data_IF_508975998691
#
_entry.id   IF_508975998691
#
_cell.length_a   1.000
_cell.length_b   1.000
_cell.length_c   1.000
_cell.angle_alpha   90.00
_cell.angle_beta   90.00
_cell.angle_gamma   90.00
#
_symmetry.space_group_name_H-M   'P 1'
#
loop_
_entity.id
_entity.type
_entity.pdbx_description
1 polymer ?
#
# COMPACT_ATOMS: atom_id res chain seq x y z
N UNK A 1 15.81 -33.35 -34.46
CA UNK A 1 15.59 -31.98 -34.03
C UNK A 1 14.35 -31.48 -33.07
N UNK A 2 14.43 -31.04 -32.29
CA UNK A 2 13.14 -30.36 -31.41
C UNK A 2 12.85 -31.21 -30.22
N UNK A 3 13.65 -31.69 -29.66
CA UNK A 3 13.60 -31.92 -27.95
C UNK A 3 13.68 -30.58 -27.15
N UNK A 4 12.65 -29.55 -27.15
CA UNK A 4 12.58 -28.36 -26.08
C UNK A 4 10.75 -27.76 -26.10
N UNK A 5 9.79 -28.36 -25.41
CA UNK A 5 8.67 -27.70 -25.39
C UNK A 5 8.44 -27.25 -23.51
N UNK A 6 9.15 -28.28 -22.65
CA UNK A 6 8.97 -28.61 -21.50
C UNK A 6 9.17 -27.41 -20.67
N UNK A 7 10.11 -26.43 -21.01
CA UNK A 7 10.66 -25.64 -20.36
C UNK A 7 9.98 -24.07 -20.55
N UNK A 8 9.30 -24.72 -21.86
CA UNK A 8 8.65 -22.63 -22.17
C UNK A 8 7.15 -23.15 -20.82
N UNK A 9 6.69 -24.33 -21.22
CA UNK A 9 5.84 -24.58 -20.34
C UNK A 9 5.05 -24.04 -18.78
N UNK A 10 6.40 -24.40 -18.37
CA UNK A 10 6.79 -24.09 -16.81
C UNK A 10 6.76 -22.40 -16.47
N UNK A 11 7.63 -21.99 -17.57
CA UNK A 11 7.67 -20.61 -17.52
C UNK A 11 6.64 -19.97 -17.75
N UNK A 12 5.63 -20.70 -18.88
CA UNK A 12 3.83 -20.03 -18.84
C UNK A 12 3.46 -19.93 -17.60
N UNK A 13 3.43 -20.96 -17.30
CA UNK A 13 2.57 -21.58 -15.75
C UNK A 13 3.21 -20.46 -14.90
N UNK A 14 4.56 -20.69 -14.31
CA UNK A 14 5.17 -19.04 -13.41
C UNK A 14 4.67 -17.96 -14.28
N UNK A 15 4.66 -17.30 -15.13
CA UNK A 15 3.88 -15.84 -15.84
C UNK A 15 2.11 -16.48 -15.47
N UNK A 16 1.84 -17.16 -15.84
CA UNK A 16 0.30 -17.10 -15.84
C UNK A 16 0.03 -16.61 -14.08
N UNK A 17 0.45 -17.55 -12.97
CA UNK A 17 0.72 -17.78 -11.65
C UNK A 17 0.58 -16.05 -11.18
N UNK A 18 2.25 -14.88 -11.96
CA UNK A 18 2.10 -13.96 -11.96
C UNK A 18 1.34 -13.15 -12.22
N UNK A 19 0.05 -13.20 -12.90
CA UNK A 19 -0.42 -12.30 -14.03
C UNK A 19 -1.87 -12.78 -13.34
N UNK A 20 -2.21 -13.73 -12.93
CA UNK A 20 -3.60 -13.88 -12.50
C UNK A 20 -3.35 -13.33 -10.79
N UNK A 21 -2.29 -13.42 -9.84
CA UNK A 21 -1.80 -12.76 -9.04
C UNK A 21 -2.21 -11.41 -8.98
N UNK A 22 -1.98 -10.78 -10.42
CA UNK A 22 -1.91 -9.38 -10.38
C UNK A 22 -3.51 -9.15 -10.93
N UNK A 23 -4.38 -10.05 -11.77
CA UNK A 23 -5.45 -9.61 -12.19
C UNK A 23 -6.71 -9.93 -10.67
N UNK A 24 -6.09 -10.17 -9.50
CA UNK A 24 -7.36 -10.43 -8.30
C UNK A 24 -6.98 -9.06 -7.37
N UNK A 25 -6.03 -8.48 -7.34
CA UNK A 25 -5.64 -7.21 -6.94
C UNK A 25 -6.45 -6.04 -7.65
N UNK A 26 -7.64 -6.26 -8.53
CA UNK A 26 -8.29 -5.28 -8.97
C UNK A 26 -9.80 -5.03 -8.83
N UNK A 27 -9.85 -5.18 -7.43
CA UNK A 27 -11.52 -4.57 -7.02
C UNK A 27 -11.44 -3.76 -6.14
N UNK A 28 -10.19 -2.87 -5.76
CA UNK A 28 -10.50 -1.77 -4.88
C UNK A 28 -11.60 -1.27 -4.56
N UNK A 29 -12.83 -1.41 -3.50
CA UNK A 29 -13.82 -0.18 -3.42
C UNK A 29 -13.20 1.17 -2.95
N UNK A 30 -13.16 1.98 -3.65
CA UNK A 30 -12.59 3.28 -3.00
C UNK A 30 -13.14 3.85 -1.67
N UNK A 31 -14.15 3.06 -0.92
CA UNK A 31 -14.76 3.11 0.15
C UNK A 31 -13.05 2.25 1.47
N UNK A 32 -13.15 1.13 0.86
CA UNK A 32 -12.17 0.37 1.41
C UNK A 32 -11.06 0.52 1.84
N UNK A 33 -10.25 0.91 0.94
CA UNK A 33 -8.57 1.04 0.46
C UNK A 33 -8.09 0.96 1.86
N UNK A 34 -7.85 1.40 2.95
CA UNK A 34 -7.70 1.77 4.40
C UNK A 34 -7.29 0.62 4.54
N UNK A 35 -7.84 -0.46 4.92
CA UNK A 35 -8.32 -2.04 5.60
C UNK A 35 -7.67 -2.87 4.51
N UNK A 36 -7.59 -2.62 3.00
CA UNK A 36 -7.36 -3.50 2.25
C UNK A 36 -5.60 -3.08 1.98
N UNK A 37 -5.35 -2.09 2.05
CA UNK A 37 -3.94 -1.45 1.95
C UNK A 37 -3.24 -1.90 3.14
N UNK A 38 -3.55 -1.79 4.40
CA UNK A 38 -3.61 -2.65 5.99
C UNK A 38 -3.00 -3.74 5.49
N UNK A 39 -3.98 -4.65 5.36
CA UNK A 39 -4.09 -6.47 4.97
C UNK A 39 -2.50 -6.49 3.97
N UNK A 40 -2.82 -6.21 3.14
CA UNK A 40 -1.60 -6.09 1.91
C UNK A 40 0.05 -5.59 2.71
N UNK A 41 -0.36 -4.21 3.26
CA UNK A 41 0.78 -4.21 4.07
C UNK A 41 1.55 -5.25 5.58
N UNK A 42 0.13 -5.96 5.59
CA UNK A 42 0.53 -6.81 7.08
C UNK A 42 1.11 -8.28 6.22
N UNK A 43 0.64 -8.65 5.39
CA UNK A 43 0.95 -9.67 4.68
C UNK A 43 2.81 -9.57 4.18
N UNK A 44 2.88 -8.11 3.12
CA UNK A 44 4.21 -7.85 3.19
C UNK A 44 5.55 -7.34 4.32
N UNK A 45 4.87 -7.34 5.50
CA UNK A 45 5.71 -7.62 6.49
C UNK A 45 5.69 -8.41 7.16
N UNK A 46 4.95 -9.64 7.18
CA UNK A 46 4.97 -11.19 7.82
C UNK A 46 5.96 -12.14 6.43
N UNK A 47 6.08 -11.59 4.92
CA UNK A 47 7.04 -11.93 4.25
C UNK A 47 8.53 -11.59 4.67
N UNK A 48 8.87 -10.26 5.43
CA UNK A 48 9.62 -9.60 5.09
C UNK A 48 9.99 -10.43 6.28
N UNK A 49 9.51 -10.73 7.24
CA UNK A 49 10.77 -11.45 8.31
C UNK A 49 9.96 -11.56 10.22
N UNK A 50 8.41 -10.57 10.42
CA UNK A 50 8.05 -10.83 11.03
C UNK A 50 8.86 -9.77 12.61
N UNK A 51 7.59 -9.18 13.42
CA UNK A 51 8.14 -8.38 14.40
C UNK A 51 8.45 -7.30 14.12
N UNK A 52 7.93 -6.10 14.23
CA UNK A 52 9.14 -4.32 13.64
C UNK A 52 9.35 -3.72 12.11
N UNK A 53 9.22 -5.45 11.56
CA UNK A 53 9.00 -4.93 10.06
C UNK A 53 7.90 -4.14 9.49
N UNK A 54 6.77 -4.53 9.95
CA UNK A 54 5.48 -3.19 9.51
C UNK A 54 5.80 -1.86 9.85
N UNK A 55 6.39 -1.37 10.62
CA UNK A 55 6.90 -0.06 10.81
C UNK A 55 7.53 0.13 9.97
N UNK A 56 8.68 -0.51 9.65
CA UNK A 56 9.76 -0.25 8.29
C UNK A 56 9.02 -0.05 6.94
N UNK A 57 8.32 -0.96 6.64
CA UNK A 57 7.69 -1.11 5.11
C UNK A 57 6.45 -0.20 5.38
N UNK A 58 5.83 0.58 6.46
CA UNK A 58 5.04 1.50 6.28
C UNK A 58 6.00 2.79 6.56
N UNK A 59 6.85 2.89 6.61
CA UNK A 59 7.96 4.29 6.58
C UNK A 59 8.60 3.93 5.38
N UNK A 60 8.73 3.38 4.61
CA UNK A 60 8.75 2.89 3.49
C UNK A 60 8.17 3.36 2.21
N UNK A 61 6.55 2.95 2.32
CA UNK A 61 5.45 3.25 1.88
C UNK A 61 5.36 5.18 1.72
N UNK A 62 5.71 5.42 3.29
CA UNK A 62 5.41 6.68 3.13
C UNK A 62 6.51 7.75 2.24
N UNK A 63 8.06 7.04 2.15
CA UNK A 63 8.73 7.91 1.79
C UNK A 63 8.16 8.02 0.29
N UNK A 64 8.30 6.61 -0.55
CA UNK A 64 7.69 6.49 -1.80
C UNK A 64 6.19 7.55 -2.13
N UNK A 65 5.60 7.36 -1.08
CA UNK A 65 4.61 8.70 -1.32
C UNK A 65 4.93 10.03 -1.72
N UNK A 66 5.48 10.51 -0.56
CA UNK A 66 6.49 11.49 -0.41
C UNK A 66 7.46 11.82 -1.62
N UNK A 67 7.93 10.77 -2.32
CA UNK A 67 8.94 10.92 -3.52
C UNK A 67 8.12 11.36 -4.71
N UNK A 68 6.93 10.12 -4.71
CA UNK A 68 6.27 10.21 -6.05
C UNK A 68 5.42 11.43 -6.69
N UNK A 69 4.39 11.71 -5.35
CA UNK A 69 3.97 13.14 -5.41
C UNK A 69 4.04 13.98 -5.74
N UNK A 70 5.67 13.93 -4.92
CA UNK A 70 6.13 15.44 -4.32
C UNK A 70 5.83 15.94 -3.70
N UNK A 71 5.28 15.39 -2.40
CA UNK A 71 4.89 16.57 -1.30
C UNK A 71 5.43 16.21 -0.01
N UNK A 72 5.46 16.89 1.33
CA UNK A 72 5.67 16.01 2.38
C UNK A 72 4.38 16.07 3.28
N UNK A 73 4.02 15.01 3.18
CA UNK A 73 3.06 13.99 4.18
C UNK A 73 3.37 14.78 5.86
N UNK A 74 4.20 15.12 6.10
CA UNK A 74 4.37 15.23 7.38
C UNK A 74 4.18 16.65 7.86
N UNK A 75 4.33 17.83 6.83
CA UNK A 75 3.88 18.88 6.44
C UNK A 75 2.93 19.00 7.00
N UNK A 76 2.03 18.05 5.40
CA UNK A 76 0.60 18.31 5.23
C UNK A 76 0.02 17.95 6.80
N UNK A 77 0.59 16.80 7.63
CA UNK A 77 -0.02 16.77 9.01
C UNK A 77 -0.16 18.09 9.85
N UNK A 78 0.95 18.64 10.00
CA UNK A 78 1.12 19.67 10.93
C UNK A 78 0.07 20.83 10.18
N UNK A 79 0.32 21.04 9.04
CA UNK A 79 -0.78 22.10 8.44
C UNK A 79 -2.30 21.94 9.52
N UNK A 80 -2.49 20.33 8.94
CA UNK A 80 -3.99 20.06 9.41
C UNK A 80 -4.17 20.27 10.88
N UNK A 81 -3.62 20.26 11.76
CA UNK A 81 -3.43 19.94 13.19
C UNK A 81 -3.47 21.29 13.88
N UNK A 82 -2.61 22.19 12.75
CA UNK A 82 -2.74 23.84 13.21
C UNK A 82 -4.37 24.28 12.41
N UNK A 83 -4.65 23.72 11.37
CA UNK A 83 -5.87 24.35 10.97
C UNK A 83 -7.60 23.98 12.18
N UNK A 84 -7.15 22.88 12.45
CA UNK A 84 -8.32 22.18 13.26
C UNK A 84 -8.12 22.75 14.74
N UNK A 85 -7.10 23.17 15.12
CA UNK A 85 -6.50 24.08 16.21
C UNK A 85 -7.28 25.44 15.91
N UNK A 86 -7.37 25.97 14.99
CA UNK A 86 -7.88 27.32 14.75
C UNK A 86 -9.07 27.34 15.02
N UNK A 87 -9.97 26.25 14.59
CA UNK A 87 -11.20 25.70 14.00
C UNK A 87 -12.04 25.30 15.57
N UNK A 88 -11.03 25.58 16.26
CA UNK A 88 -11.37 24.80 18.07
C UNK A 88 -11.82 23.85 18.38
N UNK A 89 -10.95 22.83 17.37
CA UNK A 89 -11.06 21.32 17.83
C UNK A 89 -10.23 20.42 19.20
N UNK A 90 -10.72 19.71 19.51
CA UNK A 90 -9.82 19.62 20.96
C UNK A 90 -8.65 19.12 20.84
N UNK A 91 -7.57 19.27 21.84
CA UNK A 91 -6.29 18.86 22.03
C UNK A 91 -6.77 17.50 21.31
N UNK A 92 -7.00 16.17 22.13
CA UNK A 92 -7.19 14.56 21.76
C UNK A 92 -7.76 14.25 20.74
N UNK A 93 -8.28 14.97 19.55
CA UNK A 93 -8.89 14.92 18.10
C UNK A 93 -7.86 15.10 16.98
N UNK A 94 -6.78 16.12 17.54
CA UNK A 94 -5.72 16.58 16.58
C UNK A 94 -5.01 15.56 17.09
N UNK A 95 -4.15 15.48 18.00
CA UNK A 95 -3.32 14.25 18.46
C UNK A 95 -3.66 12.98 17.77
N UNK A 96 -4.76 12.47 17.52
CA UNK A 96 -5.15 11.37 16.96
C UNK A 96 -5.08 11.56 15.36
N UNK A 97 -4.63 12.52 14.67
CA UNK A 97 -4.50 12.12 13.38
C UNK A 97 -2.92 11.47 12.96
N UNK A 98 -3.02 10.88 11.77
CA UNK A 98 -1.79 10.46 10.80
C UNK A 98 -1.86 10.84 9.78
N UNK A 99 -0.16 10.24 9.33
CA UNK A 99 -0.38 10.46 7.62
C UNK A 99 -1.54 9.54 6.66
N UNK A 100 -2.09 9.11 7.15
CA UNK A 100 -3.36 7.82 6.55
C UNK A 100 -4.51 8.78 5.97
N UNK A 101 -4.54 9.92 7.53
CA UNK A 101 -5.71 10.71 7.61
C UNK A 101 -5.35 12.25 6.41
N UNK A 102 -4.36 12.55 6.22
CA UNK A 102 -3.86 13.43 5.37
C UNK A 102 -3.69 13.07 4.13
N UNK A 103 -3.55 11.66 3.68
CA UNK A 103 -4.03 11.25 2.28
C UNK A 103 -4.86 10.92 1.77
N UNK A 104 -5.93 10.98 3.08
CA UNK A 104 -7.67 10.59 2.74
C UNK A 104 -8.00 11.99 2.59
N UNK A 105 -7.27 13.05 3.23
CA UNK A 105 -8.42 14.34 2.07
C UNK A 105 -7.94 14.36 0.59
N UNK A 106 -6.84 13.96 0.33
CA UNK A 106 -6.71 14.36 -1.19
C UNK A 106 -6.90 13.00 -2.31
N UNK A 107 -8.07 12.92 -2.93
CA UNK A 107 -8.36 11.70 -3.87
C UNK A 107 -6.57 11.30 -4.74
N UNK A 108 -6.07 12.14 -4.63
CA UNK A 108 -4.75 12.20 -5.81
C UNK A 108 -3.62 10.99 -5.13
N UNK A 109 -3.79 11.42 -3.80
CA UNK A 109 -2.90 10.89 -2.91
C UNK A 109 -3.08 9.58 -1.91
N UNK A 110 -4.23 9.30 -2.32
CA UNK A 110 -5.35 8.06 -2.35
C UNK A 110 -4.82 6.89 -3.19
N UNK A 111 -4.87 7.61 -4.82
CA UNK A 111 -4.42 6.66 -5.99
C UNK A 111 -3.32 6.28 -5.57
N UNK A 112 -2.45 7.49 -5.56
CA UNK A 112 -0.93 7.37 -5.10
C UNK A 112 -0.31 6.41 -4.24
N UNK A 113 -0.39 6.10 -3.48
CA UNK A 113 -0.92 5.41 -1.80
C UNK A 113 -0.96 4.20 -2.39
N UNK A 114 -2.15 4.00 -2.99
CA UNK A 114 -2.50 2.16 -3.33
C UNK A 114 -1.56 1.68 -4.72
N UNK A 115 -1.50 2.89 -5.46
CA UNK A 115 -0.54 2.31 -6.46
C UNK A 115 0.77 1.54 -5.83
N UNK A 116 1.60 2.51 -4.82
CA UNK A 116 2.59 1.79 -4.14
C UNK A 116 2.43 1.23 -3.53
N UNK A 117 1.52 0.49 -2.16
CA UNK A 117 1.26 -0.26 -1.91
C UNK A 117 1.29 -1.85 -2.72
N UNK A 118 0.41 -1.67 -4.12
CA UNK A 118 0.33 -2.93 -4.83
C UNK A 118 1.69 -3.29 -6.06
N UNK A 119 2.27 -2.16 -5.85
CA UNK A 119 4.15 -2.40 -6.56
C UNK A 119 4.61 -3.03 -5.61
N UNK A 120 4.37 -2.62 -3.99
CA UNK A 120 4.89 -3.44 -3.29
C UNK A 120 4.39 -4.81 -3.24
N UNK A 121 3.45 -5.28 -2.76
CA UNK A 121 2.92 -6.65 -3.01
C UNK A 121 3.40 -7.18 -4.09
N UNK A 122 3.20 -7.37 -5.19
CA UNK A 122 4.16 -7.58 -6.21
C UNK A 122 5.38 -7.78 -6.08
N UNK A 123 6.32 -7.14 -5.86
CA UNK A 123 7.89 -6.65 -5.90
C UNK A 123 7.83 -8.01 -4.65
N UNK A 124 6.77 -8.13 -3.78
CA UNK A 124 7.00 -9.46 -2.37
C UNK A 124 6.19 -10.64 -2.55
N UNK A 125 5.95 -10.59 -4.02
CA UNK A 125 4.98 -12.03 -4.75
C UNK A 125 3.86 -11.81 -3.65
N UNK A 126 3.38 -10.95 -2.89
CA UNK A 126 2.13 -11.33 -1.97
C UNK A 126 0.90 -11.19 -2.86
N UNK A 127 0.06 -12.58 -2.94
CA UNK A 127 -1.15 -12.10 -3.78
C UNK A 127 -2.16 -12.04 -2.35
N UNK A 128 -3.10 -11.05 -3.22
CA UNK A 128 -4.37 -11.15 -2.45
C UNK A 128 -5.70 -12.50 -2.46
N UNK A 129 -5.02 -13.70 -2.01
CA UNK A 129 -5.51 -15.06 -2.05
C UNK A 129 -6.58 -14.71 -0.95
N UNK A 130 -7.91 -14.84 -1.43
CA UNK A 130 -9.00 -15.31 -0.37
C UNK A 130 -8.55 -16.04 0.45
N UNK A 131 -8.92 -15.85 2.07
CA UNK A 131 -8.47 -16.62 2.85
C UNK A 131 -9.92 -17.63 2.61
N UNK A 132 -9.81 -19.26 2.77
CA UNK A 132 -10.30 -20.18 2.50
C UNK A 132 -11.25 -20.32 3.78
#
# INVERSE_FOLDING_TARGET
MSAAPKEQDKAIEAVNQKVDGIRDVVVLNPNSWREECRRLLAKVAQFRGGGGAYQEVNAEVFQLVDERARVSLETRLTNKRRRMADEGVCKSKRDRLNKVDVIADDAKLVEIYIAIVKEMAVKYGVTVGKEV
#
